data_IF_495544204358
#
_entry.id   IF_495544204358
#
_cell.length_a   1.000
_cell.length_b   1.000
_cell.length_c   1.000
_cell.angle_alpha   90.00
_cell.angle_beta   90.00
_cell.angle_gamma   90.00
#
_symmetry.space_group_name_H-M   'P 1'
#
loop_
_entity.id
_entity.type
_entity.pdbx_description
1 polymer ?
#
# COMPACT_ATOMS: atom_id res chain seq x y z
N UNK A 1 3.52 -4.64 17.71
CA UNK A 1 4.10 -3.81 16.75
C UNK A 1 3.32 -3.69 15.25
N UNK A 2 2.91 -2.51 14.98
CA UNK A 2 2.26 -2.54 13.32
C UNK A 2 3.00 -2.05 12.52
N UNK A 3 2.50 -1.94 11.33
CA UNK A 3 3.61 -1.05 10.30
C UNK A 3 3.52 0.52 10.39
N UNK A 4 3.93 0.75 9.41
CA UNK A 4 4.97 2.10 9.58
C UNK A 4 5.44 2.39 8.32
N UNK A 5 6.52 3.46 8.45
CA UNK A 5 7.51 3.87 7.17
C UNK A 5 8.62 4.31 7.70
N UNK A 6 10.04 4.62 6.92
CA UNK A 6 10.82 5.38 7.12
C UNK A 6 11.01 6.31 6.19
N UNK A 7 11.86 6.78 6.90
CA UNK A 7 12.79 8.64 6.03
C UNK A 7 13.56 9.06 6.91
N UNK A 8 14.62 9.58 5.70
CA UNK A 8 15.23 10.08 5.69
C UNK A 8 15.25 11.94 6.86
N UNK A 9 15.70 12.00 7.70
CA UNK A 9 15.98 13.37 8.35
C UNK A 9 16.76 14.41 7.65
N UNK A 10 16.47 15.85 7.58
CA UNK A 10 16.80 17.08 6.92
C UNK A 10 18.47 16.75 7.93
N UNK A 11 18.66 15.94 8.85
CA UNK A 11 20.28 15.94 10.02
C UNK A 11 20.67 14.59 8.60
N UNK A 12 20.28 14.09 7.55
CA UNK A 12 20.49 13.05 7.13
C UNK A 12 20.41 11.50 7.51
N UNK A 13 19.64 11.70 8.28
CA UNK A 13 19.58 10.14 9.35
C UNK A 13 18.28 9.77 9.56
N UNK A 14 18.05 8.13 9.01
CA UNK A 14 17.03 7.42 8.93
C UNK A 14 16.30 7.49 10.31
N UNK A 15 15.12 7.42 10.59
CA UNK A 15 13.81 7.24 10.99
C UNK A 15 12.78 6.42 10.87
N UNK A 16 12.25 5.74 11.84
CA UNK A 16 11.19 4.63 11.87
C UNK A 16 10.47 5.24 12.56
N UNK A 17 9.22 5.68 11.82
CA UNK A 17 7.43 5.37 12.52
C UNK A 17 6.92 4.75 12.34
N UNK A 18 6.06 3.88 13.46
CA UNK A 18 5.45 2.88 13.34
C UNK A 18 4.70 2.67 14.63
N UNK A 19 3.48 1.74 14.31
CA UNK A 19 2.30 1.91 15.55
C UNK A 19 2.77 0.42 16.53
N UNK A 20 2.74 1.67 17.98
CA UNK A 20 2.65 0.35 18.95
C UNK A 20 0.89 -0.14 19.24
N UNK A 21 1.12 -1.43 19.11
CA UNK A 21 -0.05 -1.71 19.19
C UNK A 21 -0.31 -2.45 20.78
N UNK A 22 -1.19 -2.63 21.28
CA UNK A 22 -1.43 -3.74 22.55
C UNK A 22 -3.26 -3.66 22.99
N UNK A 23 -3.27 -4.87 23.27
CA UNK A 23 -5.25 -5.10 23.21
C UNK A 23 -5.12 -4.17 24.92
N UNK A 24 -6.67 -3.90 25.39
CA UNK A 24 -6.48 -2.95 26.49
C UNK A 24 -7.07 -3.43 27.51
N UNK A 25 -7.17 -5.10 27.25
CA UNK A 25 -7.40 -6.06 28.45
C UNK A 25 -6.43 -6.61 28.83
N UNK A 26 -5.25 -6.62 28.03
CA UNK A 26 -4.20 -7.44 27.76
C UNK A 26 -3.77 -8.71 27.37
N UNK A 27 -4.90 -9.39 26.98
CA UNK A 27 -4.72 -10.61 26.30
C UNK A 27 -5.54 -10.63 25.12
N UNK A 28 -6.45 -10.02 24.78
CA UNK A 28 -6.87 -10.59 22.78
C UNK A 28 -8.69 -9.07 22.68
N UNK A 29 -8.56 -9.22 21.74
CA UNK A 29 -9.31 -7.60 21.09
C UNK A 29 -10.41 -7.60 21.63
N UNK A 30 -11.20 -8.56 22.73
CA UNK A 30 -12.75 -8.42 23.27
C UNK A 30 -13.01 -7.20 23.82
N UNK A 31 -11.43 -6.47 24.55
CA UNK A 31 -11.87 -5.40 25.14
C UNK A 31 -11.20 -4.00 24.74
N UNK A 32 -11.28 -3.84 23.33
CA UNK A 32 -10.87 -2.99 22.32
C UNK A 32 -9.21 -2.94 22.25
N UNK A 33 -8.29 -1.82 21.30
CA UNK A 33 -6.95 -1.87 21.23
C UNK A 33 -6.88 -0.79 21.46
N UNK A 34 -5.45 -0.75 21.72
CA UNK A 34 -4.66 0.61 21.63
C UNK A 34 -3.48 0.92 20.88
N UNK A 35 -3.31 1.92 20.45
CA UNK A 35 -2.74 2.09 18.99
C UNK A 35 -2.20 3.44 19.32
N UNK A 36 -0.85 3.90 19.01
CA UNK A 36 -0.15 5.36 19.30
C UNK A 36 0.69 5.00 18.17
N UNK A 37 1.44 6.19 17.61
CA UNK A 37 2.78 6.18 17.01
C UNK A 37 3.76 6.59 17.33
N UNK A 38 5.08 5.61 17.74
CA UNK A 38 5.96 5.32 18.00
C UNK A 38 7.68 5.96 16.98
N UNK A 39 8.13 6.25 17.57
CA UNK A 39 9.49 6.73 16.72
C UNK A 39 10.56 5.85 17.06
N UNK A 40 11.54 5.32 16.28
CA UNK A 40 13.16 4.49 16.46
C UNK A 40 13.67 5.22 15.97
N UNK A 41 15.43 5.51 16.04
CA UNK A 41 16.32 5.34 14.99
C UNK A 41 17.21 4.23 14.95
N UNK A 42 18.02 3.96 14.04
CA UNK A 42 19.16 3.26 13.95
C UNK A 42 20.29 3.49 15.02
N UNK A 43 21.08 2.78 15.03
CA UNK A 43 22.40 2.61 16.04
C UNK A 43 23.34 2.79 15.23
N UNK A 44 23.51 1.96 13.94
CA UNK A 44 24.64 1.77 12.99
C UNK A 44 24.08 1.65 11.70
N UNK A 45 24.86 1.66 10.35
CA UNK A 45 24.44 1.77 9.28
C UNK A 45 23.42 0.75 8.23
N UNK A 46 24.06 -0.54 9.12
CA UNK A 46 23.94 -1.97 8.86
C UNK A 46 22.29 -2.19 9.86
N UNK A 47 21.55 -1.23 10.20
CA UNK A 47 20.40 -1.47 11.14
C UNK A 47 20.43 -2.43 11.80
N UNK A 48 21.52 -3.08 12.13
CA UNK A 48 21.33 -4.13 12.77
C UNK A 48 20.64 -4.00 14.31
N UNK A 49 20.69 -2.83 14.94
CA UNK A 49 20.07 -2.33 16.43
C UNK A 49 19.40 -0.84 16.29
N UNK A 50 18.31 -0.75 16.83
CA UNK A 50 17.63 0.35 16.77
C UNK A 50 17.24 1.13 17.89
N UNK A 51 17.51 2.49 18.28
CA UNK A 51 17.19 2.73 19.49
C UNK A 51 15.52 3.23 19.43
N UNK A 52 14.43 3.07 20.25
CA UNK A 52 13.34 3.53 20.78
C UNK A 52 13.03 4.45 21.38
N UNK A 53 12.57 5.38 20.16
CA UNK A 53 12.80 6.97 20.80
C UNK A 53 10.89 7.66 22.21
N UNK A 54 10.29 6.49 21.63
CA UNK A 54 8.87 6.40 22.29
C UNK A 54 7.41 6.78 21.80
N UNK A 55 6.77 7.49 21.86
CA UNK A 55 5.39 7.71 21.72
C UNK A 55 5.57 9.45 21.27
N UNK A 56 5.38 9.24 19.90
CA UNK A 56 5.08 11.01 19.44
C UNK A 56 3.82 11.29 18.65
N UNK A 57 2.73 10.30 18.26
CA UNK A 57 1.39 10.83 18.49
C UNK A 57 0.84 9.44 19.13
N UNK A 58 -0.36 10.29 20.31
CA UNK A 58 -1.10 9.77 21.12
C UNK A 58 -2.35 9.52 20.25
N UNK A 59 -3.03 8.73 20.41
CA UNK A 59 -4.67 8.37 20.12
C UNK A 59 -5.47 8.98 20.94
N UNK A 60 -6.28 10.10 20.22
CA UNK A 60 -7.32 10.82 21.09
C UNK A 60 -8.53 9.68 20.65
N UNK A 61 -8.83 9.23 22.06
CA UNK A 61 -9.81 7.86 22.05
C UNK A 61 -11.18 8.45 22.29
N UNK A 62 -11.76 9.73 21.84
CA UNK A 62 -12.79 10.17 22.08
C UNK A 62 -13.13 10.46 20.93
N UNK A 63 -12.25 10.73 19.98
CA UNK A 63 -12.62 10.24 18.61
C UNK A 63 -12.10 9.49 17.43
N UNK A 64 -11.59 8.21 17.96
CA UNK A 64 -10.88 6.97 17.33
C UNK A 64 -12.08 5.94 18.47
N UNK A 65 -12.35 4.89 16.83
CA UNK A 65 -13.21 3.79 17.64
C UNK A 65 -11.95 2.88 17.42
N UNK A 66 -11.17 2.21 18.43
CA UNK A 66 -9.57 1.51 18.19
C UNK A 66 -8.89 1.97 17.50
N UNK A 67 -8.79 1.74 16.03
CA UNK A 67 -8.08 1.75 14.84
C UNK A 67 -7.22 3.53 14.52
N UNK A 68 -6.10 3.40 15.02
CA UNK A 68 -5.45 4.22 14.93
C UNK A 68 -3.97 4.21 14.55
N UNK A 69 -3.54 3.97 13.38
CA UNK A 69 -2.30 3.21 12.88
C UNK A 69 -1.65 3.81 11.24
N UNK A 70 -0.59 2.83 11.29
CA UNK A 70 0.44 2.58 9.90
C UNK A 70 0.75 4.42 9.63
N UNK A 71 1.47 4.87 9.93
CA UNK A 71 2.10 6.51 10.00
C UNK A 71 3.38 6.20 8.73
N UNK A 72 2.60 7.00 7.53
CA UNK A 72 3.53 7.32 6.74
C UNK A 72 4.17 8.86 7.04
N UNK A 73 5.14 8.94 6.78
CA UNK A 73 6.08 10.18 6.70
C UNK A 73 6.40 10.47 5.58
N UNK A 74 6.36 12.43 5.00
CA UNK A 74 7.06 12.52 4.17
C UNK A 74 7.17 14.24 4.67
N UNK A 75 8.21 14.56 3.53
CA UNK A 75 8.29 16.40 3.19
C UNK A 75 7.85 16.82 2.27
N UNK A 76 7.20 17.87 2.31
CA UNK A 76 6.75 18.72 1.15
C UNK A 76 6.88 20.30 1.61
N UNK A 77 7.88 20.88 0.60
CA UNK A 77 8.36 22.32 0.63
C UNK A 77 9.33 22.39 2.15
N UNK A 78 8.75 23.00 3.46
CA UNK A 78 9.66 23.11 4.56
C UNK A 78 9.09 21.96 5.95
N UNK A 79 8.21 21.45 5.43
CA UNK A 79 6.99 20.94 6.17
C UNK A 79 7.13 19.57 6.56
N UNK A 80 7.29 18.86 7.17
CA UNK A 80 7.11 17.22 7.80
C UNK A 80 5.73 16.71 7.93
N UNK A 81 4.82 15.83 7.40
CA UNK A 81 3.57 15.59 6.83
C UNK A 81 3.64 14.36 7.33
N UNK A 82 2.59 13.95 8.28
CA UNK A 82 2.26 12.06 8.66
C UNK A 82 0.96 12.12 8.31
N UNK A 83 0.68 11.08 7.82
CA UNK A 83 -0.67 10.42 8.13
C UNK A 83 -1.11 9.11 8.68
N UNK A 84 -1.58 8.41 8.88
CA UNK A 84 -2.47 7.36 9.46
C UNK A 84 -3.38 7.43 9.26
N UNK A 85 -3.87 5.96 8.73
CA UNK A 85 -5.11 5.18 8.89
C UNK A 85 -6.27 5.49 10.51
N UNK A 86 -7.53 5.46 10.26
CA UNK A 86 -8.30 5.79 11.74
C UNK A 86 -9.65 5.37 10.98
N UNK A 87 -10.06 4.82 12.14
CA UNK A 87 -11.38 4.81 12.17
C UNK A 87 -12.10 5.61 13.03
N UNK A 88 -12.88 6.86 12.77
CA UNK A 88 -13.37 7.79 13.99
C UNK A 88 -14.67 7.26 14.56
N UNK A 89 -15.05 8.15 15.71
CA UNK A 89 -15.80 7.35 16.96
C UNK A 89 -17.11 6.96 15.55
N UNK A 90 -17.55 7.07 14.97
CA UNK A 90 -18.98 6.78 14.61
C UNK A 90 -18.42 5.94 13.05
N UNK A 91 -17.08 4.88 13.39
CA UNK A 91 -16.94 4.34 12.72
C UNK A 91 -16.85 4.43 10.95
N UNK A 92 -16.04 5.46 10.80
CA UNK A 92 -15.82 6.14 9.39
C UNK A 92 -14.04 5.71 9.27
N UNK A 93 -13.88 5.10 8.11
CA UNK A 93 -12.81 4.73 7.67
C UNK A 93 -12.11 6.33 7.08
N UNK A 94 -10.82 7.08 8.05
CA UNK A 94 -10.27 8.16 7.79
C UNK A 94 -8.85 8.10 7.18
N UNK A 95 -8.11 8.98 7.17
CA UNK A 95 -6.74 9.03 6.87
C UNK A 95 -6.50 10.59 7.59
N UNK A 96 -5.86 10.66 8.99
CA UNK A 96 -5.49 11.67 9.74
C UNK A 96 -4.32 12.85 8.93
N UNK A 97 -3.83 13.91 9.08
CA UNK A 97 -2.90 14.57 8.87
C UNK A 97 -2.61 15.07 9.74
N UNK A 98 -1.49 14.69 9.86
CA UNK A 98 -0.44 15.81 11.06
C UNK A 98 0.44 16.65 10.23
N UNK A 99 1.36 17.57 11.50
CA UNK A 99 2.29 18.32 10.74
C UNK A 99 3.20 18.44 11.73
N UNK A 100 4.75 18.76 11.23
CA UNK A 100 5.81 18.86 12.53
C UNK A 100 6.64 19.33 11.51
N UNK A 101 7.52 20.15 12.79
CA UNK A 101 8.93 21.38 12.23
C UNK A 101 10.34 20.14 12.46
N UNK A 102 10.38 19.16 13.62
CA UNK A 102 11.20 18.84 13.85
C UNK A 102 11.33 16.92 13.82
N UNK A 103 10.29 16.49 13.20
CA UNK A 103 9.70 15.14 13.18
C UNK A 103 9.54 14.19 14.62
N UNK A 104 9.57 15.15 15.96
CA UNK A 104 9.25 14.37 16.90
C UNK A 104 7.85 15.23 17.68
N UNK A 105 7.52 16.22 17.45
CA UNK A 105 6.75 16.94 18.29
C UNK A 105 5.70 17.30 17.02
N UNK A 106 4.15 16.68 17.06
CA UNK A 106 3.36 16.12 15.91
C UNK A 106 2.31 16.56 16.33
N UNK A 107 1.57 17.48 15.48
CA UNK A 107 0.37 18.50 15.84
C UNK A 107 -0.58 18.21 14.61
N UNK A 108 -2.04 17.64 15.03
CA UNK A 108 -2.78 17.30 13.98
C UNK A 108 -3.77 18.56 13.25
N UNK A 109 -3.30 18.31 12.28
CA UNK A 109 -3.90 19.73 11.00
C UNK A 109 -5.37 19.39 10.52
N UNK A 110 -5.78 18.16 10.24
CA UNK A 110 -6.90 18.04 9.27
C UNK A 110 -7.37 16.63 8.96
N UNK A 111 -8.88 16.30 8.97
CA UNK A 111 -8.58 15.08 8.32
C UNK A 111 -8.34 15.16 6.32
N UNK A 112 -7.35 15.02 6.26
CA UNK A 112 -7.07 14.74 4.99
C UNK A 112 -8.34 13.96 3.36
N UNK A 113 -8.48 13.05 4.25
CA UNK A 113 -9.43 12.02 2.84
C UNK A 113 -10.72 11.12 4.57
N UNK A 114 -11.52 11.19 4.11
CA UNK A 114 -12.65 10.51 4.66
C UNK A 114 -13.70 9.74 3.64
N UNK A 115 -13.45 8.40 3.51
CA UNK A 115 -13.86 7.54 2.79
C UNK A 115 -15.31 7.29 2.22
N UNK A 116 -15.86 8.03 1.18
CA UNK A 116 -17.54 7.97 1.12
C UNK A 116 -18.64 6.86 1.19
N UNK A 117 -18.02 5.77 0.78
CA UNK A 117 -18.57 4.49 0.72
C UNK A 117 -18.74 4.26 2.85
N UNK A 118 -20.05 4.21 3.69
CA UNK A 118 -20.31 4.36 5.09
C UNK A 118 -19.52 2.70 5.40
N UNK A 119 -19.35 1.60 4.68
CA UNK A 119 -19.37 0.39 5.06
C UNK A 119 -17.71 -0.02 5.37
N UNK A 120 -16.85 1.13 4.81
CA UNK A 120 -15.38 1.28 5.13
C UNK A 120 -15.35 1.94 6.24
N UNK A 121 -14.81 1.15 7.18
CA UNK A 121 -14.50 1.64 8.63
C UNK A 121 -13.20 1.82 8.72
N UNK A 122 -12.30 1.68 8.27
CA UNK A 122 -10.84 1.84 8.04
C UNK A 122 -9.94 1.42 7.42
N UNK A 123 -8.92 2.86 6.75
CA UNK A 123 -8.19 3.19 6.21
C UNK A 123 -6.96 2.32 6.42
N UNK A 124 -6.54 1.32 6.00
CA UNK A 124 -4.87 0.63 6.13
C UNK A 124 -3.94 1.59 5.39
N UNK A 125 -2.78 1.07 6.15
CA UNK A 125 -1.36 1.40 5.27
C UNK A 125 -1.67 2.11 4.00
N UNK A 126 -1.84 3.62 4.95
CA UNK A 126 -2.58 4.88 3.83
C UNK A 126 -0.77 5.33 3.06
N UNK A 127 -0.66 5.48 1.71
CA UNK A 127 0.45 6.06 1.24
C UNK A 127 0.08 7.40 0.52
N UNK A 128 0.83 8.23 0.19
CA UNK A 128 0.15 9.76 -0.15
C UNK A 128 1.16 10.25 -1.14
N UNK A 129 0.88 10.08 -2.18
CA UNK A 129 2.42 10.99 -3.33
C UNK A 129 2.35 12.03 -4.53
N UNK A 130 3.07 12.27 -4.78
CA UNK A 130 2.46 12.89 -6.21
C UNK A 130 3.39 12.29 -7.31
N UNK A 131 2.39 12.21 -8.26
CA UNK A 131 3.19 11.78 -9.75
C UNK A 131 2.93 12.78 -10.67
N UNK A 132 3.81 12.86 -11.55
CA UNK A 132 3.48 13.80 -12.83
C UNK A 132 2.73 13.23 -13.90
N UNK A 133 2.06 13.96 -14.60
CA UNK A 133 1.39 13.75 -15.59
C UNK A 133 2.58 13.90 -16.67
N UNK A 134 2.00 13.47 -17.94
CA UNK A 134 2.70 14.04 -19.35
C UNK A 134 2.50 15.38 -19.05
N UNK A 135 2.53 16.17 -19.32
CA UNK A 135 2.67 17.90 -19.23
C UNK A 135 3.54 18.41 -18.14
N UNK A 136 3.69 17.34 -17.00
CA UNK A 136 4.51 17.70 -15.86
C UNK A 136 4.35 18.15 -15.06
N UNK A 137 2.30 18.48 -14.89
CA UNK A 137 1.51 18.62 -13.65
C UNK A 137 1.49 17.85 -12.84
N UNK A 138 1.47 18.28 -11.39
CA UNK A 138 1.49 17.08 -10.35
C UNK A 138 0.53 16.82 -10.01
N UNK A 139 0.26 15.68 -9.56
CA UNK A 139 -1.35 14.75 -9.56
C UNK A 139 -0.87 14.17 -8.30
N UNK A 140 -1.65 14.20 -6.79
CA UNK A 140 -1.86 13.30 -5.99
C UNK A 140 -2.21 11.63 -5.74
N UNK A 141 -1.83 11.15 -5.50
CA UNK A 141 -2.35 9.63 -5.52
C UNK A 141 -2.51 9.51 -3.61
N UNK A 142 -3.63 9.35 -3.55
CA UNK A 142 -3.93 8.67 -2.17
C UNK A 142 -4.36 6.96 -2.57
N UNK A 143 -3.38 5.93 -1.49
CA UNK A 143 -3.54 5.14 -1.27
C UNK A 143 -4.03 4.58 -0.01
N UNK A 144 -4.68 3.15 0.18
CA UNK A 144 -5.13 2.68 1.18
C UNK A 144 -6.10 1.53 0.67
N UNK A 145 -5.34 0.40 1.70
CA UNK A 145 -6.03 -1.08 2.08
C UNK A 145 -7.69 -0.86 2.50
N UNK A 146 -8.53 -1.06 2.12
CA UNK A 146 -10.58 -0.26 2.50
C UNK A 146 -10.79 -1.99 3.40
N UNK A 147 -10.90 -1.66 4.82
CA UNK A 147 -11.94 -2.55 5.35
C UNK A 147 -13.15 -1.93 5.56
N UNK A 148 -13.96 -3.06 5.27
CA UNK A 148 -15.41 -3.24 4.82
C UNK A 148 -16.24 -2.63 3.79
N UNK A 149 -15.02 -2.55 2.55
CA UNK A 149 -15.82 -2.42 1.25
C UNK A 149 -16.88 -3.74 0.40
N UNK A 150 -17.55 -3.57 0.04
CA UNK A 150 -18.26 -4.81 -0.55
C UNK A 150 -18.20 -5.32 -1.83
N UNK A 151 -18.22 -6.21 -2.16
CA UNK A 151 -18.37 -6.84 -3.42
C UNK A 151 -19.21 -5.95 -4.72
N UNK A 152 -18.82 -5.39 -5.44
CA UNK A 152 -19.35 -4.69 -6.51
C UNK A 152 -18.93 -4.66 -8.13
N UNK A 153 -19.88 -5.91 -8.83
CA UNK A 153 -19.33 -6.26 -9.66
C UNK A 153 -18.28 -6.98 -10.30
N UNK A 154 -17.64 -7.02 -10.32
CA UNK A 154 -15.56 -7.22 -10.22
C UNK A 154 -15.00 -6.83 -9.41
N UNK A 155 -15.45 -5.81 -8.65
CA UNK A 155 -14.76 -4.36 -7.71
C UNK A 155 -14.91 -5.23 -5.88
N UNK A 156 -13.70 -5.04 -5.19
CA UNK A 156 -14.20 -5.44 -3.49
C UNK A 156 -14.35 -6.63 -4.01
N UNK A 157 -14.24 -8.25 -4.49
CA UNK A 157 -13.71 -9.64 -4.25
C UNK A 157 -13.12 -10.42 -3.20
N UNK A 158 -12.19 -9.45 -2.95
CA UNK A 158 -11.32 -9.95 -1.96
C UNK A 158 -12.11 -9.32 -0.32
N UNK A 159 -11.59 -10.26 0.64
CA UNK A 159 -11.88 -10.01 2.03
C UNK A 159 -11.97 -8.35 2.25
N UNK A 160 -10.17 -7.95 1.87
CA UNK A 160 -9.92 -6.79 2.27
C UNK A 160 -9.59 -5.80 0.71
N UNK A 161 -9.68 -5.16 0.37
CA UNK A 161 -9.18 -4.32 -0.61
C UNK A 161 -8.27 -3.50 -0.58
N UNK A 162 -7.15 -3.25 -1.78
CA UNK A 162 -6.17 -2.13 -1.83
C UNK A 162 -6.22 -1.79 -2.68
N UNK A 163 -6.34 -0.24 -3.35
CA UNK A 163 -6.12 0.25 -4.11
C UNK A 163 -5.79 2.06 -3.94
N UNK A 164 -6.44 3.12 -4.86
CA UNK A 164 -5.81 4.67 -4.97
C UNK A 164 -7.09 5.09 -5.50
N UNK A 165 -6.93 6.76 -4.99
CA UNK A 165 -7.48 7.09 -6.10
C UNK A 165 -6.62 8.81 -6.55
N UNK A 166 -6.68 9.30 -7.73
CA UNK A 166 -6.07 10.52 -8.28
C UNK A 166 -6.64 11.99 -7.67
N UNK A 167 -5.91 12.45 -7.32
CA UNK A 167 -6.59 14.19 -7.04
C UNK A 167 -5.74 15.01 -6.65
N UNK A 168 -6.06 16.02 -6.33
CA UNK A 168 -5.46 17.15 -5.73
C UNK A 168 -5.21 17.54 -4.83
N UNK A 169 -4.23 18.18 -3.97
CA UNK A 169 -3.94 18.33 -2.75
C UNK A 169 -2.90 19.79 -2.58
N UNK A 170 -3.26 20.56 -1.84
CA UNK A 170 -2.47 21.62 -1.31
C UNK A 170 -2.34 21.43 0.21
N UNK A 171 -1.15 21.90 0.47
CA UNK A 171 -0.24 21.71 1.57
C UNK A 171 -0.86 22.12 2.89
N UNK A 172 -1.30 20.86 3.92
CA UNK A 172 -2.18 21.06 4.91
C UNK A 172 -3.32 21.38 4.63
N UNK A 173 -3.52 21.07 3.28
CA UNK A 173 -5.15 21.12 3.19
C UNK A 173 -5.75 19.66 3.39
N UNK A 174 -7.14 19.27 2.32
CA UNK A 174 -7.90 17.96 2.46
C UNK A 174 -7.64 17.53 0.87
N UNK A 175 -7.43 16.11 1.07
CA UNK A 175 -7.28 15.91 -0.63
C UNK A 175 -8.40 15.84 -1.29
N UNK A 176 -8.83 16.17 -2.76
CA UNK A 176 -9.61 16.77 -3.32
C UNK A 176 -9.79 15.66 -4.77
N UNK A 177 -10.11 14.18 -4.25
CA UNK A 177 -10.84 13.29 -5.70
C UNK A 177 -11.17 13.54 -6.59
N UNK A 178 -10.60 13.42 -7.86
CA UNK A 178 -10.74 13.37 -8.90
C UNK A 178 -11.22 12.31 -9.74
N UNK A 179 -10.50 10.89 -9.14
CA UNK A 179 -11.38 9.70 -9.62
C UNK A 179 -12.06 8.84 -8.44
N UNK A 180 -12.94 7.99 -8.76
CA UNK A 180 -13.22 6.96 -8.38
C UNK A 180 -12.12 6.18 -7.87
N UNK A 181 -12.18 5.52 -6.69
CA UNK A 181 -11.42 3.88 -5.63
C UNK A 181 -11.15 3.07 -6.74
N UNK A 182 -9.60 3.32 -7.37
CA UNK A 182 -9.07 1.98 -8.03
C UNK A 182 -8.71 0.97 -7.47
N UNK A 183 -8.96 -0.11 -7.58
CA UNK A 183 -8.17 -1.97 -7.50
C UNK A 183 -6.41 -0.97 -8.22
N UNK A 184 -5.61 -1.71 -6.97
CA UNK A 184 -4.04 -2.01 -7.73
C UNK A 184 -3.74 -3.31 -8.22
N UNK A 185 -4.82 -4.31 -8.38
CA UNK A 185 -4.62 -5.44 -8.47
C UNK A 185 -5.60 -6.15 -8.56
N UNK A 186 -6.21 -7.35 -9.61
CA UNK A 186 -7.29 -7.56 -9.44
C UNK A 186 -6.80 -9.36 -9.47
N UNK A 187 -5.67 -9.42 -8.55
CA UNK A 187 -5.65 -11.12 -8.11
C UNK A 187 -6.31 -11.43 -6.87
N UNK A 188 -6.07 -12.29 -6.27
CA UNK A 188 -6.56 -13.15 -4.97
C UNK A 188 -5.87 -12.41 -3.85
N UNK A 189 -4.64 -11.80 -4.27
CA UNK A 189 -4.07 -11.52 -2.92
C UNK A 189 -2.86 -9.98 -2.66
N UNK A 190 -3.34 -8.76 -3.13
CA UNK A 190 -3.24 -7.89 -3.02
C UNK A 190 -3.53 -6.99 -2.41
N UNK A 191 -2.31 -6.63 -0.75
CA UNK A 191 -3.06 -6.11 -0.17
C UNK A 191 -1.79 -5.25 0.76
N UNK A 192 -1.99 -4.10 1.52
CA UNK A 192 -1.26 -3.22 2.33
C UNK A 192 -0.14 -2.60 1.41
N UNK A 193 0.16 -2.46 0.10
CA UNK A 193 1.08 -1.88 -0.32
C UNK A 193 1.60 -0.49 0.04
N UNK A 194 2.81 -0.35 0.21
CA UNK A 194 3.89 0.85 0.08
C UNK A 194 4.65 1.14 -0.44
N UNK A 195 4.72 2.15 -0.97
CA UNK A 195 5.87 2.84 -1.78
C UNK A 195 6.72 3.59 -1.85
N UNK A 196 7.99 4.15 -2.12
CA UNK A 196 9.00 5.07 -1.90
C UNK A 196 9.45 5.36 -3.19
N UNK A 197 10.73 6.77 -3.03
CA UNK A 197 11.29 7.30 -4.09
C UNK A 197 12.97 6.60 -4.29
N UNK A 198 12.97 6.19 -4.81
CA UNK A 198 14.37 6.00 -5.51
C UNK A 198 15.28 7.32 -5.81
N UNK A 199 16.55 6.85 -5.92
CA UNK A 199 17.32 8.13 -5.95
C UNK A 199 17.34 8.39 -7.99
N UNK A 200 17.39 7.67 -8.53
CA UNK A 200 16.67 8.04 -9.92
C UNK A 200 15.73 8.93 -9.81
N UNK A 201 14.47 8.86 -9.18
CA UNK A 201 13.50 9.14 -9.23
C UNK A 201 12.16 8.63 -9.48
N UNK A 202 12.64 7.14 -9.85
CA UNK A 202 11.17 6.11 -9.69
C UNK A 202 10.69 5.92 -8.63
N UNK A 203 9.35 5.91 -8.61
CA UNK A 203 8.55 5.12 -7.29
C UNK A 203 7.84 3.52 -7.39
N UNK A 204 8.76 3.17 -6.50
CA UNK A 204 8.89 1.62 -6.30
C UNK A 204 7.83 1.28 -5.29
N UNK A 205 6.93 0.48 -5.05
CA UNK A 205 5.94 -0.38 -4.60
C UNK A 205 6.32 -2.00 -4.06
N UNK A 206 5.67 -2.46 -3.04
CA UNK A 206 5.40 -3.93 -3.13
C UNK A 206 3.90 -3.81 -2.13
N UNK A 207 3.39 -4.94 -2.72
CA UNK A 207 2.40 -5.11 -1.92
C UNK A 207 2.27 -6.73 -1.14
N UNK A 208 1.58 -6.85 -0.17
CA UNK A 208 1.62 -8.30 0.42
C UNK A 208 0.43 -9.23 -0.38
N UNK A 209 0.98 -10.39 -0.75
CA UNK A 209 0.71 -11.42 -1.46
C UNK A 209 -0.09 -12.64 -0.71
N UNK A 210 -0.61 -12.25 0.68
CA UNK A 210 -1.25 -13.12 1.59
C UNK A 210 -2.36 -12.58 2.01
N UNK A 211 -3.60 -13.65 2.28
CA UNK A 211 -5.35 -13.55 2.02
C UNK A 211 -5.11 -13.61 4.33
N UNK A 212 -5.73 -12.76 4.75
CA UNK A 212 -5.97 -12.65 6.10
C UNK A 212 -6.75 -14.07 6.61
N UNK A 213 -7.47 -14.84 6.00
CA UNK A 213 -7.83 -15.77 6.73
C UNK A 213 -7.79 -17.48 5.85
N UNK A 214 -6.55 -17.50 5.42
CA UNK A 214 -6.60 -19.03 4.39
C UNK A 214 -5.35 -19.43 5.29
N UNK A 215 -4.97 -20.82 5.01
CA UNK A 215 -4.19 -21.88 5.79
C UNK A 215 -2.72 -21.49 4.52
N UNK A 216 -2.10 -20.99 5.20
CA UNK A 216 -0.60 -20.94 4.32
C UNK A 216 -0.33 -22.48 4.08
N UNK A 217 0.10 -22.89 2.78
CA UNK A 217 0.62 -24.14 2.11
C UNK A 217 2.25 -23.94 2.76
N UNK A 218 2.56 -23.06 2.89
CA UNK A 218 4.33 -22.80 3.23
C UNK A 218 4.30 -22.60 4.55
N UNK A 219 3.25 -22.25 5.40
CA UNK A 219 3.06 -23.08 6.69
C UNK A 219 4.41 -23.98 7.43
N UNK A 220 4.03 -25.16 6.74
CA UNK A 220 5.01 -26.36 6.80
C UNK A 220 6.54 -26.17 6.82
N UNK A 221 6.92 -25.71 5.88
CA UNK A 221 8.09 -25.08 5.60
C UNK A 221 9.17 -24.23 6.45
N UNK A 222 8.65 -23.86 7.40
CA UNK A 222 8.76 -22.29 8.13
C UNK A 222 8.43 -21.02 8.37
N UNK A 223 8.17 -21.10 6.66
CA UNK A 223 7.53 -19.50 6.48
C UNK A 223 6.19 -18.86 6.09
N UNK A 224 5.69 -17.62 6.53
CA UNK A 224 4.48 -17.16 5.86
C UNK A 224 4.28 -16.09 5.08
N UNK A 225 3.54 -16.16 3.97
CA UNK A 225 3.22 -14.87 3.33
C UNK A 225 4.72 -14.46 2.16
N UNK A 226 3.97 -13.34 1.96
CA UNK A 226 5.09 -13.08 0.58
C UNK A 226 4.87 -11.25 0.39
N UNK A 227 5.47 -11.30 -0.17
CA UNK A 227 5.24 -9.55 -1.37
C UNK A 227 5.70 -9.80 -2.41
N UNK A 228 4.81 -8.66 -3.22
CA UNK A 228 4.90 -9.40 -4.75
C UNK A 228 6.30 -9.05 -5.28
N UNK A 229 6.33 -9.21 -6.20
CA UNK A 229 7.55 -8.45 -6.67
C UNK A 229 7.57 -6.96 -7.14
N UNK A 230 8.80 -6.65 -7.01
CA UNK A 230 8.61 -4.68 -7.11
C UNK A 230 8.16 -4.14 -8.23
N UNK A 231 7.20 -3.38 -8.71
CA UNK A 231 6.93 -2.47 -9.11
C UNK A 231 7.11 -0.74 -9.18
N UNK A 232 7.40 -0.78 -10.47
CA UNK A 232 7.52 0.96 -10.68
C UNK A 232 6.47 1.40 -10.94
N UNK A 233 6.05 2.89 -10.36
CA UNK A 233 4.45 3.43 -10.18
C UNK A 233 4.27 4.58 -11.26
N UNK A 234 4.08 4.77 -12.10
CA UNK A 234 4.22 6.22 -12.92
C UNK A 234 2.42 6.22 -13.19
N UNK A 235 2.16 7.59 -13.37
CA UNK A 235 0.76 8.55 -14.14
C UNK A 235 1.06 8.30 -15.75
N UNK A 236 0.71 7.22 -16.24
CA UNK A 236 -0.08 7.09 -17.59
C UNK A 236 -0.38 8.38 -18.64
N UNK A 237 0.12 8.28 -19.98
CA UNK A 237 -0.42 8.86 -20.98
C UNK A 237 -2.23 9.07 -20.99
N UNK A 238 -2.54 8.52 -20.34
CA UNK A 238 -4.39 8.09 -20.14
C UNK A 238 -4.83 8.95 -19.15
N UNK A 239 -4.07 9.53 -18.15
CA UNK A 239 -4.21 9.96 -16.82
C UNK A 239 -4.54 8.89 -15.82
N UNK A 240 -4.08 7.62 -15.72
CA UNK A 240 -4.18 6.63 -14.53
C UNK A 240 -3.05 6.22 -14.56
N UNK A 241 -2.71 5.35 -12.73
CA UNK A 241 -1.21 5.22 -12.39
C UNK A 241 -1.52 3.62 -13.05
N UNK A 242 -0.40 3.14 -13.41
CA UNK A 242 0.37 2.45 -14.13
C UNK A 242 1.23 1.86 -13.15
N UNK A 243 0.97 0.11 -13.21
CA UNK A 243 2.70 -0.06 -12.30
C UNK A 243 2.98 -1.38 -13.46
N UNK A 244 3.88 -1.43 -13.01
CA UNK A 244 4.82 -2.51 -14.17
C UNK A 244 6.28 -3.20 -13.07
N UNK A 245 6.55 -4.64 -13.33
CA UNK A 245 7.54 -4.82 -12.72
C UNK A 245 8.77 -4.18 -13.28
N UNK A 246 9.91 -3.70 -11.91
CA UNK A 246 11.10 -3.27 -12.01
C UNK A 246 11.65 -3.73 -13.23
N UNK A 247 12.68 -2.96 -14.37
CA UNK A 247 13.32 -3.77 -15.07
C UNK A 247 14.47 -4.57 -14.73
N UNK A 248 15.01 -4.49 -13.42
CA UNK A 248 16.00 -5.07 -12.76
C UNK A 248 15.89 -6.41 -12.47
N UNK A 249 14.61 -6.88 -12.71
CA UNK A 249 14.03 -8.58 -12.73
C UNK A 249 14.87 -9.06 -14.12
N UNK A 250 14.85 -8.35 -15.46
CA UNK A 250 15.11 -9.31 -16.37
C UNK A 250 16.61 -9.45 -16.13
N UNK A 251 17.77 -9.21 -14.89
CA UNK A 251 18.49 -9.74 -14.84
C UNK A 251 18.49 -11.32 -14.11
N UNK A 252 17.35 -11.99 -13.88
CA UNK A 252 17.21 -12.83 -12.99
C UNK A 252 16.76 -14.03 -14.20
N UNK A 253 16.25 -13.78 -15.57
CA UNK A 253 16.70 -14.72 -16.93
C UNK A 253 17.23 -15.42 -16.86
N UNK A 254 16.79 -16.63 -16.72
CA UNK A 254 18.19 -17.62 -17.58
C UNK A 254 17.69 -18.08 -18.74
N UNK A 255 16.70 -18.91 -18.76
CA UNK A 255 16.33 -19.62 -20.20
C UNK A 255 14.86 -18.72 -20.96
N UNK A 256 14.87 -18.95 -21.94
CA UNK A 256 13.61 -18.12 -22.76
C UNK A 256 13.11 -19.01 -23.98
N UNK A 257 12.21 -19.57 -23.53
CA UNK A 257 11.05 -20.41 -24.41
C UNK A 257 10.28 -19.67 -25.50
N UNK A 258 10.64 -19.47 -26.99
CA UNK A 258 9.80 -19.34 -27.72
C UNK A 258 8.18 -20.41 -27.86
N UNK A 259 7.22 -20.19 -27.86
CA UNK A 259 6.26 -21.27 -28.26
C UNK A 259 5.74 -20.83 -29.55
N UNK A 260 5.77 -19.96 -30.20
CA UNK A 260 4.75 -18.87 -31.40
C UNK A 260 3.92 -18.96 -30.96
N UNK A 261 3.28 -18.75 -32.18
CA UNK A 261 1.93 -18.57 -32.33
C UNK A 261 0.86 -19.82 -32.06
N UNK A 262 0.08 -19.88 -30.92
CA UNK A 262 -0.51 -20.79 -30.85
C UNK A 262 -2.26 -20.27 -30.73
N UNK A 263 -2.71 -21.41 -31.39
CA UNK A 263 -4.40 -21.56 -31.71
C UNK A 263 -5.17 -22.51 -30.63
N UNK A 264 -5.84 -22.23 -29.85
CA UNK A 264 -6.53 -22.96 -28.95
C UNK A 264 -8.09 -22.78 -29.63
N UNK A 265 -8.21 -24.47 -29.79
CA UNK A 265 -10.15 -24.88 -29.71
C UNK A 265 -10.64 -24.94 -28.79
N UNK A 266 -11.90 -24.58 -28.25
CA UNK A 266 -12.71 -24.53 -27.38
C UNK A 266 -12.92 -25.92 -26.38
N UNK A 267 -12.42 -25.89 -25.64
CA UNK A 267 -11.79 -27.26 -24.27
C UNK A 267 -10.62 -27.19 -24.50
N UNK A 268 -9.86 -27.49 -25.95
CA UNK A 268 -8.64 -27.43 -25.71
C UNK A 268 -7.47 -26.97 -24.40
N UNK A 269 -6.69 -27.68 -23.65
CA UNK A 269 -5.22 -27.31 -23.02
C UNK A 269 -3.85 -27.69 -23.73
N UNK A 270 -3.11 -26.84 -23.27
CA UNK A 270 -1.79 -26.85 -23.69
C UNK A 270 -1.15 -26.92 -22.63
N UNK A 271 -0.02 -27.64 -22.29
CA UNK A 271 1.27 -27.95 -21.62
C UNK A 271 2.22 -26.88 -22.48
N UNK A 272 2.88 -25.94 -21.66
CA UNK A 272 3.64 -24.89 -22.00
C UNK A 272 5.30 -25.59 -21.40
N UNK A 273 5.22 -25.72 -20.27
CA UNK A 273 5.91 -26.47 -19.67
C UNK A 273 5.63 -27.18 -18.37
N UNK A 274 6.04 -28.42 -18.13
CA UNK A 274 6.11 -29.20 -17.39
C UNK A 274 6.66 -29.31 -15.70
N UNK A 275 7.85 -28.34 -15.75
CA UNK A 275 8.63 -28.60 -14.79
C UNK A 275 9.47 -27.09 -14.63
N UNK A 276 8.40 -26.35 -14.79
CA UNK A 276 8.56 -24.35 -14.22
C UNK A 276 8.31 -24.15 -12.86
N UNK A 277 9.01 -23.99 -12.25
CA UNK A 277 9.38 -24.00 -10.41
C UNK A 277 8.97 -22.11 -10.53
N UNK A 278 10.18 -20.90 -11.28
CA UNK A 278 9.82 -19.71 -11.55
C UNK A 278 9.88 -19.36 -12.57
N UNK A 279 9.13 -18.43 -13.24
CA UNK A 279 8.71 -17.89 -14.75
C UNK A 279 8.33 -16.67 -14.69
N UNK A 280 8.52 -15.93 -16.26
CA UNK A 280 7.96 -14.88 -16.43
C UNK A 280 7.37 -15.61 -17.69
N UNK A 281 6.05 -14.93 -18.04
CA UNK A 281 5.57 -15.09 -19.29
C UNK A 281 5.01 -13.88 -19.48
N UNK A 282 5.51 -13.66 -21.06
CA UNK A 282 5.32 -12.94 -21.97
C UNK A 282 3.78 -13.57 -22.68
N UNK A 283 2.75 -12.81 -23.20
CA UNK A 283 1.64 -13.52 -24.10
C UNK A 283 0.73 -12.33 -24.71
N UNK A 284 0.39 -12.35 -25.96
CA UNK A 284 -0.19 -11.55 -26.54
C UNK A 284 -0.97 -12.03 -27.02
N UNK A 285 -2.53 -11.73 -26.56
CA UNK A 285 -3.89 -12.39 -26.72
C UNK A 285 -4.82 -11.71 -27.90
N UNK A 286 -5.34 -12.21 -28.94
CA UNK A 286 -6.04 -11.78 -30.39
C UNK A 286 -7.27 -12.14 -29.45
N UNK A 287 -8.52 -10.75 -28.97
CA UNK A 287 -9.15 -11.05 -28.32
C UNK A 287 -10.42 -10.79 -29.73
N UNK A 288 -9.69 -10.36 -31.06
CA UNK A 288 -11.25 -9.99 -32.12
C UNK A 288 -11.43 -11.09 -32.55
N UNK A 289 -10.13 -12.05 -32.74
CA UNK A 289 -10.27 -13.36 -33.38
C UNK A 289 -10.84 -14.87 -32.17
N UNK A 290 -10.88 -14.24 -31.07
CA UNK A 290 -11.76 -15.21 -29.89
C UNK A 290 -13.21 -15.12 -30.19
N UNK A 291 -14.14 -16.58 -30.71
CA UNK A 291 -15.60 -16.61 -29.99
C UNK A 291 -15.88 -17.38 -28.91
N UNK A 292 -14.21 -17.57 -27.85
CA UNK A 292 -15.09 -18.37 -26.78
C UNK A 292 -15.90 -17.04 -25.74
N UNK A 293 -16.85 -17.66 -25.17
CA UNK A 293 -17.65 -17.03 -24.04
C UNK A 293 -17.06 -17.13 -22.61
N UNK A 294 -17.45 -15.98 -22.51
CA UNK A 294 -16.76 -15.45 -20.99
C UNK A 294 -16.93 -16.80 -19.76
#
# INVERSE_FOLDING_TARGET
VFSGSAVIGDDGKLRFYYTGHRWANGVDNTGGEWQVQLMAVPDDDEITHVTKLGMVVDCPREKVHWHFRDPKVWKTVDTWYMIHGVSSADQRGQMWLYTSEDMVEWTFKTVLFEHPDPNVFMLECPDFFPLKDKDGNEKWVICFSAMGSKPNGFMNRNQNNAGYMIGTWEPGGRFQPETEFRLWDWGHNYYAPQSFDTEDGRRIMYGWMSPFDYKYAMAGDGWCGQLTLPREVFLGEDGDVHTVPVPELAGLREDTYDHGAIDLSAGEERVLSDDAEAVEIEMAIDLKATTAER
#
